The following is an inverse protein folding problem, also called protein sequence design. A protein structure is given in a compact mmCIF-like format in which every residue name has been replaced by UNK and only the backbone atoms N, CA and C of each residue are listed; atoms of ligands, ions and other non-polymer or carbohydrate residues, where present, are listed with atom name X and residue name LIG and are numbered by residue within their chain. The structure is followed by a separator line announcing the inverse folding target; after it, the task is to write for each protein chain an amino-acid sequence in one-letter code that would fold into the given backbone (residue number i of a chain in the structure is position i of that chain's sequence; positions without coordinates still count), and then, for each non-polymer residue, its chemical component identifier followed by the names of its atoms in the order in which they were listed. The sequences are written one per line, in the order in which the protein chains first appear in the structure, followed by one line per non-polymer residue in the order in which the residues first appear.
data_IF_683345124542
#
_entry.id   IF_683345124542
#
_cell.length_a   1.000
_cell.length_b   1.000
_cell.length_c   1.000
_cell.angle_alpha   90.00
_cell.angle_beta   90.00
_cell.angle_gamma   90.00
#
_symmetry.space_group_name_H-M   'P 1'
#
loop_
_entity.id
_entity.type
_entity.pdbx_description
1 polymer ?
#
# COMPACT_ATOMS: atom_id res chain seq x y z
N UNK A 1 -12.79 -10.54 16.58
CA UNK A 1 -11.26 -11.09 16.25
C UNK A 1 -10.20 -10.33 16.82
N UNK A 2 -9.88 -10.90 18.01
CA UNK A 2 -8.91 -10.04 19.16
C UNK A 2 -7.66 -9.53 17.94
N UNK A 3 -7.02 -7.46 18.63
CA UNK A 3 -6.23 -7.09 18.22
C UNK A 3 -5.10 -8.54 17.77
N UNK A 4 -4.73 -8.87 18.70
CA UNK A 4 -3.36 -9.99 18.85
C UNK A 4 -3.85 -10.75 17.48
N UNK A 5 -5.09 -11.29 17.20
CA UNK A 5 -5.15 -12.38 15.83
C UNK A 5 -5.03 -11.29 14.39
N UNK A 6 -5.45 -10.35 14.94
CA UNK A 6 -4.85 -9.50 13.44
C UNK A 6 -3.69 -9.56 13.41
N UNK A 7 -3.13 -9.23 13.98
CA UNK A 7 -1.34 -8.76 14.01
C UNK A 7 -0.65 -9.75 13.78
N UNK A 8 -1.19 -10.88 14.18
CA UNK A 8 -0.11 -12.90 13.81
C UNK A 8 -0.76 -12.48 12.56
N UNK A 9 -1.96 -12.74 11.87
CA UNK A 9 -2.40 -12.42 10.14
C UNK A 9 -1.52 -11.68 9.78
N UNK A 10 -0.83 -10.04 9.81
CA UNK A 10 -0.01 -9.65 9.36
C UNK A 10 1.20 -9.64 9.56
N UNK A 11 1.67 -10.48 10.40
CA UNK A 11 3.39 -11.10 10.80
C UNK A 11 4.20 -11.25 9.65
N UNK A 12 3.25 -12.27 8.33
CA UNK A 12 4.51 -12.35 7.05
C UNK A 12 4.69 -11.10 6.49
N UNK A 13 3.65 -10.36 6.28
CA UNK A 13 3.72 -8.74 5.32
C UNK A 13 4.52 -8.13 6.14
N UNK A 14 4.76 -7.74 7.55
CA UNK A 14 5.85 -7.14 8.40
C UNK A 14 7.23 -7.73 7.85
N UNK A 15 7.13 -9.33 8.15
CA UNK A 15 8.40 -9.53 7.63
C UNK A 15 8.83 -9.35 6.51
N UNK A 16 8.14 -9.45 5.32
CA UNK A 16 8.82 -8.88 3.87
C UNK A 16 9.19 -7.89 4.01
N UNK A 17 8.14 -6.60 4.26
CA UNK A 17 8.18 -5.07 4.75
C UNK A 17 9.61 -4.75 5.11
N UNK A 18 10.04 -5.63 6.22
CA UNK A 18 11.49 -5.72 7.01
C UNK A 18 12.52 -5.99 6.00
N UNK A 19 12.22 -7.54 5.46
CA UNK A 19 13.19 -7.60 4.42
C UNK A 19 13.40 -6.86 3.22
N UNK A 20 12.70 -6.24 2.66
CA UNK A 20 12.86 -5.15 1.83
C UNK A 20 14.00 -4.17 2.44
N UNK A 21 13.78 -3.44 3.72
CA UNK A 21 14.53 -2.44 3.98
C UNK A 21 15.91 -3.26 4.23
N UNK A 22 15.95 -4.18 4.52
CA UNK A 22 17.34 -4.79 4.98
C UNK A 22 18.27 -5.39 3.87
N UNK A 23 17.40 -5.45 2.34
CA UNK A 23 18.13 -5.46 1.09
C UNK A 23 18.63 -4.38 0.79
N UNK A 24 17.73 -3.22 1.04
CA UNK A 24 18.16 -1.71 0.66
C UNK A 24 19.65 -1.78 1.75
N UNK A 25 19.50 -1.97 2.59
CA UNK A 25 21.01 -1.36 3.76
C UNK A 25 22.25 -2.43 2.95
N UNK A 26 22.13 -3.50 2.73
CA UNK A 26 23.37 -4.57 1.97
C UNK A 26 23.05 -4.14 0.97
N UNK A 27 22.60 -3.02 0.27
CA UNK A 27 23.15 -2.71 -1.45
C UNK A 27 23.50 -1.61 -1.82
N UNK A 28 23.82 -1.22 -0.54
CA UNK A 28 24.23 0.40 -0.32
C UNK A 28 24.77 1.18 -1.39
N UNK A 29 26.13 0.11 -2.01
CA UNK A 29 26.40 0.50 -3.32
C UNK A 29 26.43 0.17 -4.64
N UNK A 30 25.01 0.25 -4.65
CA UNK A 30 24.58 -0.30 -5.87
C UNK A 30 24.10 0.83 -6.62
N UNK A 31 24.26 0.55 -8.37
CA UNK A 31 23.86 1.35 -9.03
C UNK A 31 22.35 2.22 -9.31
N UNK A 32 21.72 1.03 -8.52
CA UNK A 32 20.11 1.06 -8.16
C UNK A 32 19.69 1.71 -7.14
N UNK A 33 20.47 2.10 -6.04
CA UNK A 33 20.11 2.36 -4.36
C UNK A 33 19.44 3.39 -4.24
N UNK A 34 18.88 4.37 -5.10
CA UNK A 34 17.93 5.40 -5.35
C UNK A 34 16.33 4.59 -5.51
N UNK A 35 16.43 3.20 -6.66
CA UNK A 35 15.66 2.35 -7.13
C UNK A 35 15.19 1.87 -5.53
N UNK A 36 16.08 1.39 -5.08
CA UNK A 36 15.96 0.36 -3.65
C UNK A 36 15.68 1.11 -2.49
N UNK A 37 15.76 2.33 -2.45
CA UNK A 37 15.38 3.50 -1.40
C UNK A 37 14.24 3.69 -1.54
N UNK A 38 13.89 4.29 -2.89
CA UNK A 38 12.24 4.80 -3.31
C UNK A 38 11.02 3.12 -2.67
N UNK A 39 11.44 2.36 -2.96
CA UNK A 39 11.05 0.97 -2.53
C UNK A 39 11.06 1.29 -1.21
N UNK A 40 11.83 0.87 -0.11
CA UNK A 40 12.05 0.63 1.30
C UNK A 40 11.83 1.38 2.05
N UNK A 41 11.44 3.20 1.31
CA UNK A 41 10.87 4.18 2.17
C UNK A 41 9.68 4.51 1.83
N UNK A 42 8.67 3.85 0.88
CA UNK A 42 7.09 3.77 0.46
C UNK A 42 6.75 2.32 0.71
N UNK A 43 7.52 1.45 1.42
CA UNK A 43 6.61 -0.02 1.01
C UNK A 43 5.66 -0.10 3.04
N UNK A 44 6.28 0.61 3.90
CA UNK A 44 5.04 0.67 4.88
C UNK A 44 3.47 0.95 4.36
N UNK A 45 3.66 1.90 3.59
CA UNK A 45 2.28 1.78 2.83
C UNK A 45 1.13 0.97 2.86
N UNK A 46 2.15 -0.69 2.89
CA UNK A 46 1.06 -1.57 2.94
C UNK A 46 0.94 -2.01 4.54
N UNK A 47 1.32 -1.15 5.53
CA UNK A 47 0.86 -1.40 6.75
C UNK A 47 -0.57 -0.29 7.25
N UNK A 48 -1.00 0.03 6.01
CA UNK A 48 -2.29 0.74 6.04
C UNK A 48 -3.02 0.55 6.84
N UNK A 49 -3.19 -0.81 6.42
CA UNK A 49 -4.51 -1.97 6.98
C UNK A 49 -4.83 -1.90 9.08
N UNK A 50 -3.35 -1.47 9.70
CA UNK A 50 -3.32 -1.04 11.13
C UNK A 50 -3.86 0.34 11.29
N UNK A 51 -3.86 1.25 10.33
CA UNK A 51 -4.31 2.74 10.78
C UNK A 51 -5.96 2.74 11.17
N UNK A 52 -6.08 3.05 12.07
CA UNK A 52 -7.66 3.47 12.40
C UNK A 52 -7.95 4.39 12.46
N UNK A 53 -7.35 5.52 11.73
CA UNK A 53 -7.86 6.85 11.59
C UNK A 53 -6.90 7.51 10.22
N UNK A 54 -7.84 7.47 9.07
CA UNK A 54 -7.25 8.16 8.11
C UNK A 54 -6.07 7.27 7.35
N UNK A 55 -6.71 6.43 6.60
CA UNK A 55 -5.57 4.95 6.50
C UNK A 55 -4.95 5.84 4.98
N UNK A 56 -5.53 6.37 4.13
CA UNK A 56 -5.81 7.00 2.93
C UNK A 56 -4.48 8.05 2.89
N UNK A 57 -4.57 9.26 3.80
CA UNK A 57 -3.65 9.98 4.30
C UNK A 57 -2.05 9.26 4.96
N UNK A 58 -2.24 7.84 5.46
CA UNK A 58 -1.21 7.50 5.72
C UNK A 58 -0.74 6.62 4.57
N UNK A 59 -1.41 6.38 3.72
CA UNK A 59 -0.74 5.91 2.33
C UNK A 59 0.49 6.94 1.72
N UNK A 60 -0.23 8.21 1.17
CA UNK A 60 -0.10 9.24 0.88
C UNK A 60 1.20 9.88 1.53
N UNK A 61 1.59 10.06 2.71
CA UNK A 61 2.86 10.02 3.47
C UNK A 61 4.16 9.46 3.06
N UNK A 62 3.94 8.07 3.03
CA UNK A 62 4.54 6.90 2.56
C UNK A 62 5.12 7.16 1.45
N UNK A 63 3.66 7.39 0.46
CA UNK A 63 4.30 7.36 -1.23
C UNK A 63 4.93 8.83 -1.22
N UNK A 64 4.97 9.73 -0.39
CA UNK A 64 5.56 11.15 0.10
C UNK A 64 7.10 10.85 0.21
N UNK A 65 6.88 9.89 0.89
CA UNK A 65 8.66 9.50 1.35
C UNK A 65 9.28 9.12 0.59
N UNK A 66 8.88 7.91 -0.29
CA UNK A 66 9.40 7.23 -1.92
C UNK A 66 9.58 8.52 -2.78
N UNK A 67 9.07 9.50 -2.50
CA UNK A 67 9.04 10.62 -3.63
C UNK A 67 10.47 11.46 -4.01
N UNK A 68 11.19 11.56 -2.92
CA UNK A 68 12.80 11.79 -2.22
C UNK A 68 13.19 10.79 -3.27
N UNK A 69 13.49 10.04 -3.37
CA UNK A 69 14.45 9.24 -4.16
C UNK A 69 13.99 8.48 -6.15
N UNK A 70 12.34 8.69 -5.81
CA UNK A 70 12.11 8.39 -7.03
C UNK A 70 12.34 9.84 -7.82
N UNK A 71 12.50 10.73 -7.47
CA UNK A 71 12.81 11.99 -8.24
C UNK A 71 14.39 12.01 -8.62
N UNK A 72 14.79 11.00 -7.86
CA UNK A 72 16.46 10.98 -8.40
C UNK A 72 16.53 9.80 -9.27
N UNK A 73 15.91 9.19 -9.26
CA UNK A 73 16.02 8.43 -10.06
C UNK A 73 15.71 8.71 -11.60
N UNK A 74 14.61 9.90 -11.73
CA UNK A 74 14.02 10.51 -12.92
C UNK A 74 15.12 11.74 -12.93
N UNK A 75 15.51 12.15 -12.04
CA UNK A 75 17.06 13.05 -12.62
C UNK A 75 18.10 12.34 -12.97
N UNK A 76 18.31 11.20 -12.80
CA UNK A 76 19.94 10.29 -13.48
C UNK A 76 19.53 9.75 -14.55
N UNK A 77 18.02 9.15 -14.99
CA UNK A 77 17.52 8.23 -16.26
C UNK A 77 16.87 9.36 -17.09
N UNK A 78 16.37 10.19 -16.80
CA UNK A 78 15.26 10.34 -17.78
C UNK A 78 15.75 11.17 -19.27
N UNK A 79 17.01 11.23 -19.66
CA UNK A 79 17.80 10.87 -20.54
C UNK A 79 18.19 9.94 -21.62
N UNK A 80 18.83 8.86 -20.30
CA UNK A 80 19.65 7.20 -20.61
C UNK A 80 18.64 6.55 -20.74
N UNK A 81 17.73 6.28 -19.77
CA UNK A 81 17.20 4.84 -20.19
C UNK A 81 15.50 4.83 -20.09
N UNK A 82 14.50 5.11 -20.55
CA UNK A 82 13.21 4.98 -20.56
C UNK A 82 12.80 4.31 -19.64
N UNK A 83 13.23 3.02 -19.17
CA UNK A 83 12.60 1.78 -18.35
C UNK A 83 12.74 2.18 -17.26
N UNK A 84 13.63 2.95 -16.47
CA UNK A 84 13.62 3.37 -15.15
C UNK A 84 12.70 4.92 -14.95
N UNK A 85 12.03 5.38 -15.77
CA UNK A 85 10.88 6.85 -15.96
C UNK A 85 9.68 5.47 -15.76
N UNK A 86 9.77 4.84 -16.76
CA UNK A 86 8.65 3.69 -16.68
C UNK A 86 7.98 2.86 -15.21
N UNK A 87 9.58 2.97 -14.81
CA UNK A 87 9.31 1.84 -13.42
C UNK A 87 9.05 3.19 -12.49
N UNK A 88 9.46 4.69 -12.54
CA UNK A 88 9.28 5.04 -11.29
C UNK A 88 7.65 5.51 -11.32
N UNK A 89 7.37 5.57 -12.73
CA UNK A 89 5.98 5.68 -13.07
C UNK A 89 4.91 5.07 -12.26
N UNK A 90 5.27 3.26 -12.74
CA UNK A 90 4.37 1.89 -12.34
C UNK A 90 4.62 2.17 -10.67
N UNK A 91 5.41 2.30 -10.17
CA UNK A 91 5.48 2.26 -8.94
C UNK A 91 4.85 3.47 -7.63
N UNK A 92 5.05 4.69 -8.30
CA UNK A 92 4.17 6.00 -8.00
C UNK A 92 2.22 5.40 -8.42
N UNK A 93 2.67 5.28 -8.57
CA UNK A 93 0.94 5.23 -9.58
C UNK A 93 0.09 3.80 -8.81
N UNK A 94 0.92 2.39 -8.65
CA UNK A 94 0.51 1.29 -7.86
C UNK A 94 0.12 2.26 -6.21
N UNK A 95 1.02 3.40 -5.58
CA UNK A 95 0.52 4.02 -4.50
C UNK A 95 -0.24 4.24 -4.39
N UNK A 96 -0.54 5.59 -5.33
CA UNK A 96 -1.38 5.95 -5.86
C UNK A 96 -2.75 5.50 -5.75
N UNK A 97 -2.95 4.10 -7.16
CA UNK A 97 -4.00 3.73 -6.46
C UNK A 97 -4.75 2.86 -5.74
N UNK A 98 -3.46 2.53 -4.60
CA UNK A 98 -3.57 2.12 -3.21
C UNK A 98 -4.59 2.85 -2.17
N UNK A 99 -4.11 4.44 -2.33
CA UNK A 99 -4.43 5.55 -1.58
C UNK A 99 -6.18 5.97 -2.16
N UNK A 100 -6.32 5.55 -3.22
CA UNK A 100 -7.57 5.82 -3.82
C UNK A 100 -8.63 4.75 -3.46
N UNK A 101 -7.82 3.48 -3.53
CA UNK A 101 -8.33 2.32 -2.53
C UNK A 101 -8.66 2.19 -1.32
N UNK A 102 -7.78 2.80 -1.11
CA UNK A 102 -8.27 3.04 0.59
C UNK A 102 -9.24 4.05 1.03
N UNK A 103 -9.11 5.33 0.34
CA UNK A 103 -10.35 6.11 0.62
C UNK A 103 -11.40 6.42 -0.15
N UNK A 104 -11.63 4.93 -1.28
CA UNK A 104 -13.11 4.82 -1.30
C UNK A 104 -13.70 3.54 -0.93
N UNK A 105 -13.45 2.71 -0.12
CA UNK A 105 -13.60 1.70 0.51
C UNK A 105 -13.47 1.71 2.06
N UNK A 106 -12.23 2.24 2.37
CA UNK A 106 -11.70 2.27 3.38
C UNK A 106 -11.82 3.27 4.34
N UNK A 107 -12.13 4.58 4.16
CA UNK A 107 -11.77 5.90 4.52
C UNK A 107 -11.65 5.93 6.39
N UNK A 108 -12.85 4.74 7.09
CA UNK A 108 -12.30 5.07 8.35
C UNK A 108 -11.26 3.88 8.82
N UNK A 109 -10.76 3.51 8.15
CA UNK A 109 -9.81 2.40 8.91
C UNK A 109 -10.60 0.96 8.40
N UNK A 110 -9.81 -0.11 8.69
CA UNK A 110 -10.31 -1.69 7.81
C UNK A 110 -11.24 -2.23 9.48
N UNK A 111 -12.79 -1.73 8.69
CA UNK A 111 -13.84 -2.30 9.73
C UNK A 111 -13.22 -3.84 9.40
N UNK A 112 -12.91 -4.60 10.80
CA UNK A 112 -12.25 -6.12 11.04
C UNK A 112 -14.31 -5.82 11.59
N UNK A 113 -14.55 -6.69 11.39
CA UNK A 113 -15.84 -7.36 11.98
C UNK A 113 -16.14 -8.04 13.20
N UNK A 114 -16.51 -6.79 13.79
CA UNK A 114 -16.60 -6.70 15.40
C UNK A 114 -17.95 -6.21 15.97
N UNK A 115 -18.59 -6.52 15.00
CA UNK A 115 -20.17 -6.29 15.16
C UNK A 115 -21.12 -7.69 15.11
N UNK A 116 -20.47 -8.56 15.77
CA UNK A 116 -21.59 -9.96 15.86
C UNK A 116 -21.50 -10.32 17.32
N UNK A 117 -20.84 -9.95 18.51
CA UNK A 117 -21.16 -10.86 19.72
C UNK A 117 -21.90 -9.64 20.79
N UNK A 118 -23.03 -10.18 21.10
CA UNK A 118 -23.45 -9.43 21.55
C UNK A 118 -24.72 -8.31 21.49
N UNK A 119 -26.23 -8.95 21.13
CA UNK A 119 -27.06 -8.12 21.58
C UNK A 119 -27.80 -7.40 19.79
N UNK A 120 -28.82 -8.35 19.70
CA UNK A 120 -30.10 -8.14 18.76
C UNK A 120 -30.31 -6.81 18.80
N UNK A 121 -30.16 -5.70 17.70
CA UNK A 121 -30.83 -4.74 17.51
C UNK A 121 -30.09 -3.62 16.59
N UNK A 122 -29.83 -3.59 15.27
CA UNK A 122 -29.67 -2.62 14.32
C UNK A 122 -31.09 -2.73 12.96
N UNK A 123 -31.48 -1.40 12.90
CA UNK A 123 -32.83 -1.34 11.68
C UNK A 123 -31.73 -1.40 10.13
N UNK A 124 -32.39 -2.02 9.30
CA UNK A 124 -31.89 -2.45 7.93
C UNK A 124 -31.09 -1.51 6.82
N UNK A 125 -30.26 0.02 7.72
CA UNK A 125 -30.14 0.92 6.81
C UNK A 125 -28.56 0.97 6.43
N UNK A 126 -27.79 0.40 6.93
CA UNK A 126 -26.56 0.55 6.90
C UNK A 126 -25.76 -0.86 6.48
N UNK A 127 -26.09 -1.53 5.91
CA UNK A 127 -25.54 -2.56 5.11
C UNK A 127 -25.98 -2.36 3.66
N UNK A 128 -24.59 -1.55 2.91
CA UNK A 128 -24.70 -1.97 1.50
C UNK A 128 -23.06 -2.29 1.76
N UNK A 129 -22.70 -3.48 1.75
CA UNK A 129 -21.20 -4.00 1.61
C UNK A 129 -21.34 -3.79 0.29
N UNK A 130 -21.23 -3.01 -0.44
CA UNK A 130 -20.58 -2.69 -1.94
C UNK A 130 -19.54 -3.56 -2.55
N UNK A 131 -19.79 -4.83 -2.39
CA UNK A 131 -18.91 -5.78 -3.41
C UNK A 131 -18.20 -5.09 -3.87
N UNK A 132 -16.55 -4.88 -4.77
CA UNK A 132 -16.08 -4.36 -5.68
C UNK A 132 -16.99 -5.18 -7.04
N UNK A 133 -17.19 -4.62 -7.82
CA UNK A 133 -17.74 -5.58 -9.28
C UNK A 133 -16.47 -5.80 -9.68
N UNK A 134 -17.01 -7.05 -9.92
CA UNK A 134 -16.38 -8.54 -10.33
C UNK A 134 -16.01 -7.71 -12.11
N UNK A 135 -14.69 -7.09 -11.95
CA UNK A 135 -14.24 -7.00 -13.36
C UNK A 135 -13.33 -8.41 -13.78
N UNK A 136 -14.15 -8.64 -14.80
CA UNK A 136 -13.90 -10.07 -15.38
C UNK A 136 -13.29 -9.98 -16.70
N UNK A 137 -11.85 -10.90 -16.30
CA UNK A 137 -10.52 -10.03 -17.28
C UNK A 137 -11.45 -10.63 -18.78
N UNK A 138 -10.78 -9.25 -20.28
CA UNK A 138 -11.17 -9.76 -21.12
C UNK A 138 -10.67 -10.56 -22.06
N UNK A 139 -11.88 -11.58 -22.78
CA UNK A 139 -11.78 -13.05 -23.30
C UNK A 139 -10.52 -12.58 -24.45
N UNK A 140 -9.64 -13.35 -24.67
CA UNK A 140 -8.48 -12.86 -25.70
C UNK A 140 -9.37 -13.64 -26.97
N UNK A 141 -9.85 -13.19 -27.93
CA UNK A 141 -9.88 -13.38 -29.24
C UNK A 141 -9.22 -13.05 -30.29
#
# INVERSE_FOLDING_TARGET
MSPDDMLSKLQPTSIQISAIQELRENKRQSDYFNHLSAISESIPALGWVTINQDPSHYVKEMNDAGQFYSNRVLKEWKEINKVHVDWVKAWVETLSDLQNYVQNYYSTGLVCYEIRCGTDDFPPSMIQINTPPTTSPPSLL
#
